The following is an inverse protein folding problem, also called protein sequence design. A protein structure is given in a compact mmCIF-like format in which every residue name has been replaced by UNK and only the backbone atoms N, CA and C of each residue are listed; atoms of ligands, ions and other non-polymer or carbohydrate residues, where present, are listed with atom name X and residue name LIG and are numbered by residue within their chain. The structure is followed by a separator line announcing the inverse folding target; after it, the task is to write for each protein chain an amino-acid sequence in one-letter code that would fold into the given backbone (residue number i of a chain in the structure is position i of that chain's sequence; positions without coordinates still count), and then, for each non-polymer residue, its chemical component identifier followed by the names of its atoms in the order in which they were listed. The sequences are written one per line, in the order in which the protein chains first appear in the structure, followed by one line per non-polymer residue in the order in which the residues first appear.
data_IF_720995516095
#
_entry.id   IF_720995516095
#
_cell.length_a   1.000
_cell.length_b   1.000
_cell.length_c   1.000
_cell.angle_alpha   90.00
_cell.angle_beta   90.00
_cell.angle_gamma   90.00
#
_symmetry.space_group_name_H-M   'P 1'
#
loop_
_entity.id
_entity.type
_entity.pdbx_description
1 polymer ?
#
# COMPACT_ATOMS: atom_id res chain seq x y z
N UNK A 1 -5.82 3.97 2.23
CA UNK A 1 -4.92 2.66 2.68
C UNK A 1 -4.01 2.75 0.71
N UNK A 2 -2.41 3.29 1.17
CA UNK A 2 -1.70 3.55 0.10
C UNK A 2 -0.91 1.79 0.00
N UNK A 3 -0.86 1.40 -1.45
CA UNK A 3 0.05 0.47 -1.38
C UNK A 3 0.88 -0.04 -2.36
N UNK A 4 2.47 0.00 -2.53
CA UNK A 4 3.16 0.38 -3.48
C UNK A 4 4.32 -0.96 -3.46
N UNK A 5 3.75 -1.64 -4.85
CA UNK A 5 4.95 -2.56 -4.74
C UNK A 5 5.28 -3.09 -5.58
N UNK A 6 6.95 -2.92 -6.17
CA UNK A 6 8.09 -3.12 -7.11
C UNK A 6 8.08 -4.83 -7.19
N UNK A 7 7.97 -5.01 -8.55
CA UNK A 7 7.78 -6.40 -9.18
C UNK A 7 8.09 -6.92 -10.66
N UNK A 8 8.64 -7.98 -10.73
CA UNK A 8 8.83 -8.37 -12.09
C UNK A 8 7.68 -9.97 -12.18
N UNK A 9 7.63 -9.92 -13.34
CA UNK A 9 6.95 -11.15 -13.75
C UNK A 9 7.09 -11.53 -15.04
N UNK A 10 6.92 -12.95 -15.14
CA UNK A 10 7.21 -13.47 -16.32
C UNK A 10 5.33 -14.13 -16.62
N UNK A 11 5.42 -14.61 -17.55
CA UNK A 11 3.98 -14.90 -17.66
C UNK A 11 3.87 -16.48 -19.12
N UNK A 12 3.03 -17.39 -19.06
CA UNK A 12 2.70 -18.08 -20.04
C UNK A 12 1.56 -18.17 -20.05
N UNK A 13 1.04 -17.53 -21.60
CA UNK A 13 -0.71 -17.82 -21.55
C UNK A 13 -1.04 -18.60 -23.00
N UNK A 14 -2.16 -18.63 -23.30
CA UNK A 14 -3.00 -18.83 -24.77
C UNK A 14 -3.65 -17.60 -25.32
N UNK A 15 -3.63 -17.97 -26.62
CA UNK A 15 -4.29 -16.96 -26.81
C UNK A 15 -5.19 -17.45 -28.20
N UNK A 16 -7.09 -16.95 -28.27
CA UNK A 16 -7.64 -17.65 -29.58
C UNK A 16 -7.07 -16.66 -30.57
N UNK A 17 -7.05 -17.33 -31.61
CA UNK A 17 -6.76 -16.50 -32.81
C UNK A 17 -7.45 -15.82 -33.83
N UNK A 18 -8.94 -16.18 -32.88
CA UNK A 18 -10.10 -15.83 -34.45
C UNK A 18 -10.78 -14.70 -32.85
N UNK A 19 -11.17 -14.45 -31.63
CA UNK A 19 -11.27 -13.90 -30.77
C UNK A 19 -10.33 -12.50 -30.71
N UNK A 20 -9.07 -13.23 -30.48
CA UNK A 20 -7.91 -12.43 -29.66
C UNK A 20 -8.19 -12.42 -28.17
N UNK A 21 -9.46 -13.19 -27.61
CA UNK A 21 -8.69 -13.56 -26.15
C UNK A 21 -7.91 -14.22 -25.54
N UNK A 22 -7.18 -13.63 -24.58
CA UNK A 22 -6.26 -14.49 -23.76
C UNK A 22 -6.65 -14.94 -22.51
N UNK A 23 -6.07 -15.84 -21.80
CA UNK A 23 -5.24 -16.15 -20.33
C UNK A 23 -3.83 -16.51 -20.37
N UNK A 24 -3.55 -15.86 -19.27
CA UNK A 24 -1.93 -15.72 -18.84
C UNK A 24 -1.90 -16.17 -17.43
N UNK A 25 -1.33 -16.93 -17.26
CA UNK A 25 -0.85 -17.80 -15.87
C UNK A 25 0.81 -16.82 -15.61
N UNK A 26 0.56 -15.92 -14.51
CA UNK A 26 2.12 -15.03 -14.25
C UNK A 26 2.35 -15.50 -12.88
N UNK A 27 4.10 -15.85 -12.77
CA UNK A 27 4.61 -15.71 -11.71
C UNK A 27 5.39 -14.65 -11.25
N UNK A 28 5.70 -13.92 -9.85
CA UNK A 28 6.02 -12.99 -9.29
C UNK A 28 6.97 -12.54 -8.83
N UNK A 29 8.22 -11.89 -9.29
CA UNK A 29 9.06 -12.02 -8.21
C UNK A 29 9.47 -10.16 -8.01
N UNK A 30 8.92 -10.44 -6.23
CA UNK A 30 8.96 -9.23 -5.87
C UNK A 30 10.00 -8.94 -5.05
N UNK A 31 10.41 -7.56 -5.07
CA UNK A 31 11.52 -6.47 -5.11
C UNK A 31 11.52 -6.14 -4.05
N UNK A 32 10.39 -4.99 -3.81
CA UNK A 32 10.18 -4.10 -3.04
C UNK A 32 8.65 -4.01 -2.72
N UNK A 33 8.07 -3.45 -1.37
CA UNK A 33 6.77 -3.30 -0.84
C UNK A 33 6.67 -2.48 0.11
N UNK A 34 6.16 -0.86 -0.13
CA UNK A 34 5.69 -0.18 0.87
C UNK A 34 3.69 0.03 0.83
N UNK A 35 3.64 -0.55 1.98
CA UNK A 35 1.99 0.12 2.19
C UNK A 35 1.72 0.87 3.70
N UNK A 36 1.61 1.67 3.46
CA UNK A 36 0.61 2.60 4.55
C UNK A 36 -0.91 2.67 4.66
N UNK A 37 -1.84 2.52 5.94
CA UNK A 37 -2.73 2.86 6.39
C UNK A 37 -3.58 3.69 7.36
N UNK A 38 -3.74 4.77 7.21
CA UNK A 38 -4.48 5.73 8.27
C UNK A 38 -6.05 5.01 8.46
N UNK A 39 -6.31 4.89 9.60
CA UNK A 39 -7.40 4.05 10.01
C UNK A 39 -8.47 5.53 10.50
N UNK A 40 -7.47 6.22 11.30
CA UNK A 40 -7.83 7.64 12.25
C UNK A 40 -6.93 8.85 12.01
N UNK A 41 -7.64 9.95 11.84
CA UNK A 41 -6.61 10.54 12.12
C UNK A 41 -7.18 12.55 12.14
N UNK A 42 -7.33 12.47 13.57
CA UNK A 42 -8.17 13.42 14.04
C UNK A 42 -6.88 14.42 14.52
N UNK A 43 -7.37 16.21 14.76
CA UNK A 43 -6.83 16.92 15.32
C UNK A 43 -8.17 18.11 15.47
N UNK A 44 -7.88 18.18 16.97
CA UNK A 44 -8.91 19.28 17.16
C UNK A 44 -8.35 20.12 18.02
N UNK A 45 -8.50 21.31 18.12
CA UNK A 45 -8.32 22.13 18.38
C UNK A 45 -8.96 22.98 19.74
N UNK A 46 -8.60 23.26 21.46
CA UNK A 46 -9.67 23.53 21.84
C UNK A 46 -10.48 25.07 21.72
N UNK A 47 -11.16 25.50 21.79
CA UNK A 47 -11.96 27.14 21.67
C UNK A 47 -10.83 28.23 22.23
N UNK A 48 -10.14 27.79 23.24
CA UNK A 48 -9.91 28.57 24.13
C UNK A 48 -8.47 29.02 23.79
N UNK A 49 -7.64 27.75 22.44
CA UNK A 49 -6.41 27.66 22.49
C UNK A 49 -5.43 27.33 23.02
N UNK A 50 -5.77 26.47 24.46
CA UNK A 50 -5.00 25.99 25.43
C UNK A 50 -4.08 24.79 24.78
N UNK A 51 -4.87 23.95 23.92
CA UNK A 51 -4.45 22.33 23.83
C UNK A 51 -4.91 22.23 22.50
N UNK A 52 -4.56 21.10 22.12
CA UNK A 52 -4.80 20.45 20.82
C UNK A 52 -4.65 18.62 21.17
N UNK A 53 -5.79 18.60 21.07
CA UNK A 53 -6.23 17.10 20.72
C UNK A 53 -5.83 16.34 19.47
N UNK A 54 -4.63 15.44 19.35
CA UNK A 54 -4.64 14.56 18.04
C UNK A 54 -4.61 13.43 18.65
N UNK A 55 -5.48 12.46 17.53
CA UNK A 55 -5.65 11.23 17.98
C UNK A 55 -5.02 10.44 16.41
N UNK A 56 -4.34 9.11 16.11
CA UNK A 56 -3.73 9.24 15.39
C UNK A 56 -3.31 7.49 15.36
N UNK A 57 -4.58 6.73 14.48
CA UNK A 57 -4.57 5.06 14.40
C UNK A 57 -4.07 4.64 13.05
N UNK A 58 -3.13 3.97 12.72
CA UNK A 58 -2.28 3.62 12.02
C UNK A 58 -1.61 2.40 11.49
N UNK A 59 -1.03 2.11 9.95
CA UNK A 59 -0.33 1.00 10.34
C UNK A 59 0.93 1.43 8.73
N UNK A 60 1.94 1.25 9.21
CA UNK A 60 2.96 1.04 7.70
C UNK A 60 3.60 0.21 7.78
N UNK A 61 4.16 -0.48 6.96
CA UNK A 61 4.80 -1.74 6.30
C UNK A 61 5.99 -1.12 5.22
N UNK A 62 7.22 -0.45 6.23
CA UNK A 62 8.27 -0.66 5.35
C UNK A 62 9.58 -1.58 5.20
N UNK A 63 10.51 -1.86 3.67
CA UNK A 63 11.55 -2.66 3.97
C UNK A 63 12.46 -1.28 3.59
N UNK A 64 13.61 -1.50 4.22
CA UNK A 64 14.54 -0.50 3.42
C UNK A 64 15.91 -1.09 2.94
N UNK A 65 16.06 -2.73 2.32
CA UNK A 65 17.05 -3.03 2.21
C UNK A 65 16.54 -3.33 0.82
N UNK A 66 16.42 -3.09 -0.70
CA UNK A 66 17.03 -3.40 -1.82
C UNK A 66 17.27 -4.68 -2.14
N UNK A 67 17.09 -5.80 -1.73
CA UNK A 67 17.34 -7.41 -2.27
C UNK A 67 16.33 -7.37 -3.42
N UNK A 68 16.86 -8.02 -4.72
CA UNK A 68 16.34 -8.21 -5.83
C UNK A 68 15.11 -9.69 -5.98
N UNK A 69 15.07 -10.36 -4.92
CA UNK A 69 14.16 -11.11 -4.72
C UNK A 69 13.68 -10.85 -2.98
N UNK A 70 12.32 -10.77 -2.53
CA UNK A 70 12.13 -10.84 -1.39
C UNK A 70 10.75 -11.13 -0.81
N UNK A 71 9.88 -11.38 -2.04
CA UNK A 71 8.71 -12.64 -2.15
C UNK A 71 8.68 -13.34 -3.63
N UNK A 72 7.91 -14.27 -3.64
CA UNK A 72 7.07 -15.04 -4.61
C UNK A 72 6.11 -15.03 -4.88
N UNK A 73 5.25 -14.49 -5.72
CA UNK A 73 3.79 -14.67 -6.16
C UNK A 73 2.96 -15.47 -7.24
N UNK A 74 1.87 -15.86 -7.15
CA UNK A 74 1.24 -15.92 -8.42
C UNK A 74 0.09 -15.55 -8.82
N UNK A 75 -0.22 -15.19 -10.57
CA UNK A 75 -1.58 -14.42 -10.63
C UNK A 75 -2.00 -14.77 -12.02
N UNK A 76 -2.86 -13.84 -12.36
CA UNK A 76 -3.79 -14.47 -13.61
C UNK A 76 -4.21 -12.90 -14.35
N UNK A 77 -3.56 -13.09 -15.79
CA UNK A 77 -4.49 -12.18 -16.92
C UNK A 77 -5.53 -12.97 -17.64
N UNK A 78 -6.45 -11.76 -17.70
CA UNK A 78 -7.14 -12.34 -18.66
C UNK A 78 -8.01 -11.25 -19.52
N UNK A 79 -7.71 -11.57 -20.86
CA UNK A 79 -8.21 -10.32 -21.60
C UNK A 79 -9.52 -11.01 -22.78
N UNK A 80 -11.03 -10.85 -22.29
CA UNK A 80 -11.75 -11.69 -23.12
C UNK A 80 -12.29 -10.41 -24.33
N UNK A 81 -12.80 -11.08 -25.36
CA UNK A 81 -12.73 -10.15 -26.29
C UNK A 81 -14.49 -10.33 -26.69
N UNK A 82 -15.69 -10.39 -26.44
CA UNK A 82 -16.59 -10.68 -26.89
C UNK A 82 -17.63 -10.33 -28.44
N UNK A 83 -17.74 -10.67 -29.17
CA UNK A 83 -18.14 -9.88 -30.32
C UNK A 83 -19.79 -9.45 -30.56
N UNK A 84 -20.22 -8.16 -30.32
CA UNK A 84 -21.28 -8.09 -30.13
C UNK A 84 -22.13 -7.58 -31.97
N UNK A 85 -22.64 -8.51 -32.29
CA UNK A 85 -23.64 -8.67 -33.55
C UNK A 85 -24.75 -7.49 -33.84
N UNK A 86 -25.21 -7.08 -32.57
CA UNK A 86 -26.19 -6.17 -32.53
C UNK A 86 -26.56 -4.91 -33.37
N UNK A 87 -25.35 -4.94 -34.09
CA UNK A 87 -25.14 -3.27 -34.73
C UNK A 87 -25.28 -3.74 -36.23
N UNK A 88 -25.70 -4.11 -36.83
CA UNK A 88 -25.40 -4.78 -38.45
C UNK A 88 -24.34 -3.96 -39.29
N UNK A 89 -24.07 -2.99 -38.77
CA UNK A 89 -23.01 -2.35 -40.05
C UNK A 89 -21.46 -1.92 -39.26
N UNK A 90 -21.29 -2.49 -37.66
CA UNK A 90 -20.41 -2.46 -37.38
C UNK A 90 -19.63 -3.41 -36.34
N UNK A 91 -18.24 -4.02 -36.80
CA UNK A 91 -17.82 -4.73 -36.03
C UNK A 91 -17.46 -4.48 -34.58
N UNK A 92 -18.73 -4.38 -33.84
CA UNK A 92 -18.66 -4.06 -32.46
C UNK A 92 -17.90 -5.14 -31.23
N UNK A 93 -16.65 -5.10 -30.14
CA UNK A 93 -17.11 -6.12 -28.94
C UNK A 93 -16.85 -5.17 -27.77
N UNK A 94 -16.84 -6.00 -27.04
CA UNK A 94 -17.31 -6.18 -25.48
C UNK A 94 -15.74 -6.50 -25.38
N UNK A 95 -14.87 -5.64 -24.70
CA UNK A 95 -13.35 -6.05 -24.24
C UNK A 95 -13.73 -6.24 -22.28
N UNK A 96 -13.91 -7.34 -21.95
CA UNK A 96 -12.68 -7.59 -20.47
C UNK A 96 -11.76 -7.55 -20.23
N UNK A 97 -11.25 -7.04 -19.26
CA UNK A 97 -9.61 -7.15 -19.08
C UNK A 97 -9.71 -7.30 -17.52
N UNK A 98 -8.53 -8.20 -17.30
CA UNK A 98 -8.37 -8.60 -15.77
C UNK A 98 -6.90 -8.40 -16.16
N UNK A 99 -5.87 -7.71 -15.12
CA UNK A 99 -4.63 -7.65 -15.30
C UNK A 99 -3.88 -7.35 -14.04
N UNK A 100 -2.96 -8.69 -13.79
CA UNK A 100 -1.95 -8.82 -12.60
C UNK A 100 -2.51 -8.79 -10.96
N UNK A 101 -4.24 -9.53 -11.39
CA UNK A 101 -4.78 -10.15 -10.27
C UNK A 101 -4.14 -11.46 -9.70
N UNK A 102 -3.47 -11.19 -8.29
CA UNK A 102 -2.81 -12.09 -8.22
C UNK A 102 -2.56 -12.13 -6.81
N UNK A 103 -2.06 -13.18 -5.93
CA UNK A 103 -1.14 -13.04 -4.50
C UNK A 103 0.16 -13.49 -4.56
N UNK A 104 1.10 -12.73 -3.73
CA UNK A 104 2.82 -13.43 -3.26
C UNK A 104 2.59 -12.81 -2.00
N UNK A 105 3.59 -14.09 -1.96
CA UNK A 105 4.40 -14.40 -0.36
C UNK A 105 5.90 -13.51 -0.01
N UNK A 106 5.72 -12.65 0.87
CA UNK A 106 7.09 -11.66 1.18
C UNK A 106 7.90 -13.05 2.34
N UNK A 107 8.79 -13.83 1.75
CA UNK A 107 9.42 -14.84 3.02
C UNK A 107 10.62 -13.89 3.78
N UNK A 108 10.99 -12.77 2.93
CA UNK A 108 12.14 -11.54 3.78
C UNK A 108 10.62 -10.90 4.92
N UNK A 109 11.65 -11.43 6.32
CA UNK A 109 10.80 -10.31 7.42
C UNK A 109 10.37 -8.98 7.02
N UNK A 110 9.72 -8.00 6.90
CA UNK A 110 8.95 -6.87 6.84
C UNK A 110 8.57 -6.38 8.31
N UNK A 111 9.29 -5.37 8.58
CA UNK A 111 9.20 -4.37 9.84
C UNK A 111 7.60 -3.38 9.47
N UNK A 112 6.64 -3.72 10.02
CA UNK A 112 4.93 -2.97 10.68
C UNK A 112 5.44 -2.27 11.47
N UNK A 113 5.45 -1.09 11.57
CA UNK A 113 5.10 0.06 12.46
C UNK A 113 3.30 0.56 12.65
N UNK A 114 3.39 -0.01 13.75
CA UNK A 114 2.01 0.44 14.34
C UNK A 114 1.58 1.51 14.98
N UNK A 115 1.08 2.91 14.72
CA UNK A 115 0.56 3.95 15.78
C UNK A 115 -0.64 3.57 16.37
N UNK A 116 -0.93 4.01 17.39
CA UNK A 116 -2.46 3.98 18.34
C UNK A 116 -1.94 5.02 18.98
N UNK A 117 -2.11 6.05 18.92
CA UNK A 117 -2.46 7.20 19.87
C UNK A 117 -3.42 7.91 19.89
N UNK A 118 -3.32 8.47 20.99
CA UNK A 118 -4.30 9.91 21.44
C UNK A 118 -3.13 10.30 22.70
N UNK A 119 -3.05 11.76 22.12
CA UNK A 119 -2.14 12.68 23.28
C UNK A 119 -2.91 13.99 23.37
N UNK A 120 -2.37 14.71 23.91
CA UNK A 120 -3.19 16.24 24.32
C UNK A 120 -1.76 17.45 24.36
N UNK A 121 -1.42 18.23 23.18
CA UNK A 121 -0.15 18.80 23.08
C UNK A 121 -1.14 20.41 23.84
N UNK A 122 -0.27 20.75 25.03
CA UNK A 122 -0.61 22.24 25.70
C UNK A 122 0.34 23.23 25.12
N UNK A 123 1.37 23.01 24.28
CA UNK A 123 2.29 24.30 23.90
C UNK A 123 3.35 23.51 24.72
N UNK A 124 4.44 24.54 24.14
CA UNK A 124 5.94 24.57 24.86
C UNK A 124 6.00 25.38 25.69
N UNK A 125 6.32 25.35 27.08
CA UNK A 125 6.58 25.96 28.03
C UNK A 125 7.95 27.04 27.72
N UNK A 126 7.74 28.38 28.37
CA UNK A 126 8.70 29.09 28.00
C UNK A 126 9.99 29.08 27.96
N UNK A 127 10.13 28.45 29.44
CA UNK A 127 10.95 27.70 30.44
C UNK A 127 12.02 26.54 29.58
N UNK A 128 11.44 26.40 29.07
CA UNK A 128 11.35 24.78 28.47
C UNK A 128 12.81 25.17 27.04
N UNK A 129 12.31 26.19 26.33
CA UNK A 129 12.63 26.88 25.34
C UNK A 129 14.10 28.19 25.47
N UNK A 130 14.29 28.82 26.73
CA UNK A 130 15.39 29.43 27.10
C UNK A 130 16.50 29.00 28.13
N UNK A 131 15.77 27.75 28.41
CA UNK A 131 16.98 26.69 29.25
C UNK A 131 18.13 26.51 28.59
N UNK A 132 19.47 26.40 28.95
CA UNK A 132 20.73 25.56 28.18
C UNK A 132 20.24 24.19 27.58
N UNK A 133 19.17 23.75 27.99
CA UNK A 133 18.97 22.08 27.23
C UNK A 133 17.91 22.29 25.81
N UNK A 134 17.39 23.67 25.66
CA UNK A 134 16.82 24.16 24.65
C UNK A 134 16.61 22.73 23.76
N UNK A 135 15.31 22.59 23.03
CA UNK A 135 14.86 22.00 21.59
C UNK A 135 15.94 21.21 21.51
N UNK A 136 17.25 20.45 21.86
CA UNK A 136 18.12 19.77 21.37
C UNK A 136 18.10 18.52 22.28
N UNK A 137 17.29 18.56 23.27
CA UNK A 137 17.86 17.65 24.05
C UNK A 137 17.75 15.57 23.08
N UNK A 138 18.17 15.53 23.12
CA UNK A 138 18.36 13.77 22.37
C UNK A 138 17.71 13.00 22.92
N UNK A 139 16.83 13.23 24.02
CA UNK A 139 15.41 12.61 24.54
C UNK A 139 14.20 12.62 24.24
N UNK A 140 14.13 13.45 23.49
CA UNK A 140 12.57 13.93 22.53
C UNK A 140 12.84 12.33 21.57
N UNK A 141 12.05 11.41 21.84
CA UNK A 141 12.35 10.51 21.20
C UNK A 141 10.69 10.37 20.65
N UNK A 142 10.55 10.96 19.38
CA UNK A 142 9.31 11.00 18.38
C UNK A 142 8.76 9.74 18.47
N UNK A 143 9.22 8.41 18.19
CA UNK A 143 8.53 7.49 18.53
C UNK A 143 8.06 6.97 19.73
N UNK A 144 8.77 6.99 20.58
CA UNK A 144 7.95 6.36 21.92
C UNK A 144 7.16 7.58 22.60
N UNK A 145 6.90 8.81 21.84
CA UNK A 145 6.24 9.92 22.19
C UNK A 145 4.90 9.71 21.83
N UNK A 146 5.07 8.47 20.30
CA UNK A 146 3.58 9.01 19.69
C UNK A 146 3.47 7.23 19.90
N UNK A 147 3.97 6.29 20.81
CA UNK A 147 3.96 4.84 21.07
C UNK A 147 3.78 4.37 19.89
N UNK A 148 5.07 4.04 19.00
CA UNK A 148 5.11 3.50 17.97
C UNK A 148 5.50 2.13 18.19
N UNK A 149 4.86 1.25 17.90
CA UNK A 149 5.40 -0.11 17.91
C UNK A 149 5.50 -0.78 16.94
N UNK A 150 7.28 -1.48 16.73
CA UNK A 150 7.50 -2.05 15.68
C UNK A 150 7.05 -4.05 15.66
N UNK A 151 6.83 -4.37 14.40
CA UNK A 151 6.54 -5.85 14.12
C UNK A 151 7.47 -6.52 13.09
N UNK A 152 8.07 -7.24 13.26
CA UNK A 152 8.51 -7.82 12.30
C UNK A 152 7.53 -9.01 11.59
N UNK A 153 7.46 -9.19 10.76
CA UNK A 153 6.34 -10.35 9.95
C UNK A 153 6.90 -10.70 8.73
N UNK A 154 6.68 -11.90 8.22
CA UNK A 154 6.14 -12.46 7.02
C UNK A 154 4.75 -11.95 6.31
N UNK A 155 4.27 -11.44 5.18
CA UNK A 155 3.15 -11.34 4.73
C UNK A 155 2.86 -11.58 3.50
N UNK A 156 1.46 -12.04 3.49
CA UNK A 156 0.77 -12.08 1.99
C UNK A 156 0.28 -10.88 1.35
N UNK A 157 1.05 -10.59 -0.10
CA UNK A 157 0.35 -9.54 -0.54
C UNK A 157 -0.55 -9.98 -1.40
N UNK A 158 -1.66 -9.29 -1.89
CA UNK A 158 -2.50 -9.05 -2.85
C UNK A 158 -1.80 -7.71 -4.11
N UNK A 159 -1.96 -8.78 -5.11
CA UNK A 159 -1.09 -7.83 -6.47
C UNK A 159 -1.66 -6.65 -6.76
N UNK A 160 -1.50 -5.50 -7.05
CA UNK A 160 -2.03 -4.80 -7.62
C UNK A 160 -2.93 -4.28 -8.97
N UNK A 161 -4.10 -5.63 -9.42
CA UNK A 161 -4.25 -5.88 -9.99
C UNK A 161 -5.51 -4.46 -10.48
N UNK A 162 -5.93 -4.89 -11.85
CA UNK A 162 -7.05 -3.65 -12.21
C UNK A 162 -8.39 -4.47 -12.95
N UNK A 163 -9.45 -4.07 -13.11
CA UNK A 163 -10.25 -5.09 -13.83
C UNK A 163 -10.70 -3.54 -14.79
N UNK A 164 -10.99 -3.69 -16.44
CA UNK A 164 -11.17 -2.91 -16.73
C UNK A 164 -12.61 -3.57 -17.81
N UNK A 165 -13.92 -2.82 -18.34
CA UNK A 165 -14.34 -2.97 -18.91
C UNK A 165 -14.45 -2.28 -19.71
N UNK A 166 -14.35 -2.27 -21.93
CA UNK A 166 -14.43 -1.53 -22.90
C UNK A 166 -15.41 -1.86 -23.72
N UNK A 167 -15.61 -1.15 -24.41
CA UNK A 167 -16.62 -0.93 -25.87
C UNK A 167 -15.99 -0.12 -27.08
#
# INVERSE_FOLDING_TARGET
KLTYVNYQKIGLGIIDAKSKSSVTLNVYNVSDRLSGRINEATIFQHEDGSAIDVVLDGDFTMKRNKKFNQGIGIGLDVDFKIPVNWIKERKAFIQFKVQDVGVSYMYEKQKVYSVDTAFTYTGFQLDDLIGENAIFNESFNVLDTLGIKSKEENSFVLMPGFIQVAK
#
